data_IF_855719810698
#
_entry.id   IF_855719810698
#
_cell.length_a   1.000
_cell.length_b   1.000
_cell.length_c   1.000
_cell.angle_alpha   90.00
_cell.angle_beta   90.00
_cell.angle_gamma   90.00
#
_symmetry.space_group_name_H-M   'P 1'
#
loop_
_entity.id
_entity.type
_entity.pdbx_description
1 polymer ?
#
# COMPACT_ATOMS: atom_id res chain seq x y z
N UNK A 1 5.28 4.83 -12.21
CA UNK A 1 6.27 5.92 -13.19
C UNK A 1 5.69 7.17 -12.73
N UNK A 2 6.96 8.58 -12.38
CA UNK A 2 6.62 9.61 -11.61
C UNK A 2 7.11 10.93 -12.73
N UNK A 3 6.04 11.29 -12.48
CA UNK A 3 6.88 12.48 -13.55
C UNK A 3 6.98 14.47 -12.37
N UNK A 4 8.13 14.47 -13.07
CA UNK A 4 8.44 16.08 -12.13
C UNK A 4 8.09 17.28 -12.92
N UNK A 5 7.74 18.58 -12.46
CA UNK A 5 7.75 19.52 -13.44
C UNK A 5 8.26 20.28 -12.32
N UNK A 6 9.30 20.61 -12.52
CA UNK A 6 10.39 21.90 -12.06
C UNK A 6 10.06 23.52 -12.39
N UNK A 7 9.86 24.02 -11.48
CA UNK A 7 9.43 25.83 -11.93
C UNK A 7 10.53 26.40 -11.52
N UNK A 8 10.92 27.11 -12.32
CA UNK A 8 11.58 28.15 -11.24
C UNK A 8 12.22 29.23 -12.35
N UNK A 9 12.43 30.26 -11.75
CA UNK A 9 12.58 31.99 -12.28
C UNK A 9 11.98 31.89 -13.75
N UNK A 10 10.72 31.68 -13.99
CA UNK A 10 9.65 31.50 -15.15
C UNK A 10 10.11 30.33 -16.03
N UNK A 11 10.66 29.24 -15.73
CA UNK A 11 11.05 28.28 -16.61
C UNK A 11 10.65 26.57 -16.22
N UNK A 12 10.25 26.11 -16.81
CA UNK A 12 9.72 24.27 -16.20
C UNK A 12 10.81 23.63 -16.66
N UNK A 13 11.13 22.54 -16.07
CA UNK A 13 11.88 21.32 -16.46
C UNK A 13 11.20 20.17 -16.60
N UNK A 14 10.85 18.97 -17.05
CA UNK A 14 10.03 17.87 -17.41
C UNK A 14 11.19 16.85 -16.81
N UNK A 15 10.78 16.04 -15.92
CA UNK A 15 11.57 14.47 -15.81
C UNK A 15 10.28 13.39 -15.69
N UNK A 16 10.92 12.25 -16.15
CA UNK A 16 9.88 11.03 -15.87
C UNK A 16 10.65 10.29 -15.65
N UNK A 17 10.37 9.37 -14.73
CA UNK A 17 11.15 8.23 -13.97
C UNK A 17 10.10 7.10 -13.73
N UNK A 18 10.71 5.95 -14.41
CA UNK A 18 10.61 4.56 -13.51
C UNK A 18 10.43 4.52 -11.71
N UNK A 19 9.78 4.46 -10.71
CA UNK A 19 10.22 3.86 -9.36
C UNK A 19 10.95 2.59 -9.90
N UNK A 20 12.12 2.46 -9.05
CA UNK A 20 13.20 1.44 -9.58
C UNK A 20 13.22 0.37 -8.48
N UNK A 21 11.86 -0.19 -8.15
CA UNK A 21 11.14 -1.16 -7.14
C UNK A 21 12.10 -2.76 -7.61
N UNK A 22 11.78 -3.44 -6.65
CA UNK A 22 12.85 -5.10 -6.12
C UNK A 22 11.79 -5.56 -7.64
N UNK A 23 10.85 -5.36 -7.46
CA UNK A 23 10.46 -6.18 -9.17
C UNK A 23 10.41 -5.08 -10.03
N UNK A 24 10.56 -4.11 -10.44
CA UNK A 24 10.83 -3.32 -11.70
C UNK A 24 12.45 -4.04 -12.08
N UNK A 25 13.16 -3.85 -10.67
CA UNK A 25 15.05 -4.34 -11.14
C UNK A 25 14.51 -6.09 -11.66
N UNK A 26 13.82 -7.02 -11.20
CA UNK A 26 13.71 -8.30 -11.34
C UNK A 26 13.48 -8.61 -12.95
N UNK A 27 12.37 -7.72 -13.23
CA UNK A 27 11.52 -8.07 -14.46
C UNK A 27 12.23 -7.38 -15.50
N UNK A 28 13.23 -6.28 -15.51
CA UNK A 28 14.33 -5.56 -16.02
C UNK A 28 14.97 -6.52 -16.58
N UNK A 29 15.46 -7.25 -15.60
CA UNK A 29 16.62 -8.38 -15.78
C UNK A 29 16.51 -9.32 -16.36
N UNK A 30 15.24 -9.82 -16.30
CA UNK A 30 14.42 -11.34 -16.60
C UNK A 30 13.94 -10.79 -18.27
N UNK A 31 13.93 -9.65 -18.92
CA UNK A 31 13.19 -8.89 -19.89
C UNK A 31 11.94 -9.59 -20.11
N UNK A 32 11.11 -9.58 -19.32
CA UNK A 32 9.60 -10.16 -18.81
C UNK A 32 8.73 -10.10 -17.73
N UNK A 33 7.65 -10.18 -17.55
CA UNK A 33 7.17 -10.22 -16.56
C UNK A 33 7.05 -11.12 -15.43
N UNK A 34 7.54 -10.92 -14.45
CA UNK A 34 7.32 -11.76 -13.58
C UNK A 34 6.73 -12.02 -12.29
N UNK A 35 5.74 -11.20 -12.00
CA UNK A 35 5.01 -11.03 -10.37
C UNK A 35 3.59 -11.24 -11.29
N UNK A 36 2.40 -11.82 -10.32
CA UNK A 36 1.71 -11.91 -10.96
C UNK A 36 0.64 -10.47 -10.84
N UNK A 37 0.02 -10.72 -12.02
CA UNK A 37 -1.08 -9.12 -11.73
C UNK A 37 -1.85 -9.28 -10.77
N UNK A 38 -2.26 -9.00 -9.59
CA UNK A 38 -3.03 -9.48 -8.63
C UNK A 38 -4.70 -9.06 -8.91
N UNK A 39 -4.94 -7.74 -9.83
CA UNK A 39 -6.27 -7.70 -10.50
C UNK A 39 -6.45 -7.96 -11.51
N UNK A 40 -5.91 -8.51 -12.47
CA UNK A 40 -6.26 -8.73 -14.02
C UNK A 40 -5.76 -10.52 -13.94
N UNK A 41 -5.03 -11.03 -13.18
CA UNK A 41 -4.64 -12.56 -13.57
C UNK A 41 -5.79 -13.59 -13.28
N UNK A 42 -6.54 -13.50 -12.30
CA UNK A 42 -7.44 -14.42 -12.10
C UNK A 42 -8.62 -14.08 -13.27
N UNK A 43 -9.00 -14.89 -13.94
CA UNK A 43 -9.92 -14.56 -15.49
C UNK A 43 -10.94 -15.89 -15.04
N UNK A 44 -9.68 -17.30 -14.87
CA UNK A 44 -10.27 -18.48 -14.95
C UNK A 44 -9.62 -19.42 -13.92
N UNK A 45 -10.75 -20.81 -13.37
CA UNK A 45 -9.51 -21.05 -12.49
C UNK A 45 -8.76 -22.23 -13.12
N UNK A 46 -8.23 -22.31 -14.07
CA UNK A 46 -7.27 -23.20 -15.09
C UNK A 46 -6.00 -22.38 -15.10
N UNK A 47 -6.31 -21.19 -15.90
CA UNK A 47 -5.66 -19.88 -15.95
C UNK A 47 -4.93 -19.22 -14.57
N UNK A 48 -5.76 -19.04 -13.61
CA UNK A 48 -5.66 -18.68 -12.03
C UNK A 48 -4.36 -19.90 -11.81
N UNK A 49 -4.72 -20.57 -11.78
CA UNK A 49 -3.47 -22.26 -11.37
C UNK A 49 -2.30 -22.31 -12.11
N UNK A 50 -2.58 -22.36 -13.94
CA UNK A 50 -1.27 -22.36 -14.12
C UNK A 50 -0.26 -20.55 -13.61
N UNK A 51 -0.92 -19.27 -13.46
CA UNK A 51 0.01 -18.29 -13.15
C UNK A 51 0.53 -18.26 -11.69
N UNK A 52 -0.65 -18.84 -10.84
CA UNK A 52 0.12 -19.57 -9.08
C UNK A 52 1.23 -20.13 -9.62
N UNK A 53 1.01 -21.50 -10.07
CA UNK A 53 2.04 -22.16 -10.04
C UNK A 53 3.45 -22.15 -10.99
N UNK A 54 3.65 -21.37 -12.07
CA UNK A 54 4.85 -20.37 -12.82
C UNK A 54 5.20 -19.31 -11.78
N UNK A 55 4.18 -18.46 -10.81
CA UNK A 55 5.01 -17.52 -9.70
C UNK A 55 5.85 -18.30 -8.67
N UNK A 56 4.77 -19.06 -8.41
CA UNK A 56 5.59 -20.12 -7.09
C UNK A 56 6.34 -20.69 -7.08
N UNK A 57 6.80 -21.35 -8.44
CA UNK A 57 7.81 -22.21 -9.42
C UNK A 57 8.91 -21.19 -9.27
N UNK A 58 8.93 -20.19 -9.87
CA UNK A 58 10.27 -19.12 -9.56
C UNK A 58 10.53 -18.55 -8.32
N UNK A 59 9.39 -18.83 -7.29
CA UNK A 59 9.78 -18.27 -5.81
C UNK A 59 10.74 -19.11 -5.50
N UNK A 60 10.03 -20.60 -5.13
CA UNK A 60 10.79 -22.05 -4.49
C UNK A 60 12.10 -21.98 -5.51
N UNK A 61 12.21 -21.98 -6.45
CA UNK A 61 13.56 -21.69 -7.08
C UNK A 61 14.42 -20.81 -7.19
N UNK A 62 14.61 -19.77 -6.12
CA UNK A 62 15.28 -18.55 -6.05
C UNK A 62 15.37 -17.80 -6.97
N UNK A 63 14.21 -17.49 -8.15
CA UNK A 63 13.70 -16.27 -9.38
C UNK A 63 13.88 -15.94 -8.61
N UNK A 64 12.81 -15.50 -7.16
CA UNK A 64 11.93 -14.44 -7.18
C UNK A 64 11.96 -14.25 -5.73
N UNK A 65 12.18 -13.47 -4.77
CA UNK A 65 12.09 -13.41 -3.38
C UNK A 65 11.07 -11.86 -2.95
N UNK A 66 9.83 -12.38 -2.85
CA UNK A 66 8.75 -11.78 -2.36
C UNK A 66 9.21 -11.40 -0.80
N UNK A 67 10.05 -11.43 0.05
CA UNK A 67 10.31 -10.92 0.99
C UNK A 67 11.09 -9.16 0.86
N UNK A 68 11.44 -9.12 -0.86
CA UNK A 68 11.98 -7.71 -0.60
C UNK A 68 10.98 -7.26 -1.56
N UNK A 69 9.86 -7.50 -1.52
CA UNK A 69 8.90 -6.42 -2.27
C UNK A 69 7.89 -7.38 -3.95
N UNK A 70 6.76 -6.85 -3.35
CA UNK A 70 6.20 -7.40 -5.18
C UNK A 70 5.24 -6.01 -5.85
N UNK A 71 5.02 -4.65 -5.04
CA UNK A 71 4.58 -3.48 -5.49
C UNK A 71 5.24 -2.71 -6.12
N UNK A 72 4.15 -2.34 -7.38
CA UNK A 72 4.30 -1.20 -8.19
C UNK A 72 4.97 0.32 -7.80
N UNK A 73 4.99 0.88 -6.62
CA UNK A 73 4.77 2.05 -5.90
C UNK A 73 4.30 2.99 -6.72
N UNK A 74 3.51 2.97 -7.07
CA UNK A 74 2.84 3.38 -8.06
C UNK A 74 1.19 4.30 -8.37
N UNK A 75 0.84 4.44 -7.13
CA UNK A 75 -0.73 4.37 -6.47
C UNK A 75 -0.69 6.09 -6.11
N UNK A 76 0.06 6.32 -5.16
CA UNK A 76 0.41 7.65 -5.23
C UNK A 76 1.55 8.36 -4.40
N UNK A 77 1.83 9.89 -3.90
CA UNK A 77 3.51 10.26 -3.20
C UNK A 77 3.07 10.60 -1.65
N UNK A 78 3.93 10.82 -0.79
CA UNK A 78 3.79 11.86 0.70
C UNK A 78 5.09 11.89 0.78
N UNK A 79 5.20 13.03 1.66
CA UNK A 79 6.51 13.76 2.34
C UNK A 79 6.12 13.51 3.88
N UNK A 80 6.76 12.66 4.48
CA UNK A 80 7.25 12.61 5.85
C UNK A 80 8.36 12.13 6.54
N UNK A 81 8.32 12.23 7.40
CA UNK A 81 10.14 11.78 8.14
C UNK A 81 11.40 12.14 7.25
N UNK A 82 11.27 13.82 6.72
CA UNK A 82 12.03 14.28 5.97
C UNK A 82 12.59 14.03 4.32
N UNK A 83 11.51 12.76 4.01
CA UNK A 83 11.30 11.77 3.01
C UNK A 83 10.44 12.12 2.11
N UNK A 84 10.55 11.81 0.64
CA UNK A 84 9.58 11.56 -0.14
C UNK A 84 9.35 10.20 -0.29
N UNK A 85 7.97 10.03 -0.45
CA UNK A 85 8.21 8.61 -0.74
C UNK A 85 7.03 8.18 -2.13
N UNK A 86 7.09 6.94 -2.87
CA UNK A 86 6.27 6.50 -3.66
C UNK A 86 5.63 5.18 -3.23
N UNK A 87 4.42 5.19 -3.43
CA UNK A 87 3.14 4.11 -2.09
C UNK A 87 2.61 3.11 -2.98
N UNK A 88 2.25 2.14 -2.94
CA UNK A 88 1.60 0.91 -2.98
C UNK A 88 0.93 0.38 -1.83
N UNK A 89 -0.17 0.03 -2.09
CA UNK A 89 -0.49 -0.85 -0.93
C UNK A 89 0.04 -2.02 -0.41
N UNK A 90 0.11 -3.07 -1.51
CA UNK A 90 1.03 -4.52 -1.64
C UNK A 90 2.89 -4.36 -1.20
N UNK A 91 3.57 -3.20 -1.20
CA UNK A 91 4.66 -3.26 -0.52
C UNK A 91 4.76 -2.10 0.62
N UNK A 92 5.91 -2.18 0.89
CA UNK A 92 6.47 -0.72 1.49
C UNK A 92 7.19 0.28 0.73
N UNK A 93 6.77 1.49 1.34
CA UNK A 93 7.38 2.69 0.81
C UNK A 93 8.68 2.82 -0.29
N UNK A 94 8.63 3.75 -1.61
CA UNK A 94 10.44 3.99 -1.71
C UNK A 94 10.20 5.20 -2.10
N UNK A 95 11.70 5.39 -1.02
CA UNK A 95 11.90 6.80 -0.95
C UNK A 95 12.98 6.91 -2.21
N UNK A 96 12.21 8.65 -2.67
CA UNK A 96 12.40 9.88 -3.60
C UNK A 96 13.17 10.69 -3.64
N UNK A 97 14.24 10.85 -4.10
CA UNK A 97 14.77 12.38 -4.02
C UNK A 97 14.81 12.92 -5.68
N UNK A 98 14.46 13.41 -5.41
CA UNK A 98 14.08 14.75 -6.61
C UNK A 98 15.69 15.45 -6.73
N UNK A 99 16.53 15.55 -7.55
CA UNK A 99 17.63 16.74 -7.35
C UNK A 99 17.64 17.89 -8.07
N UNK A 100 18.36 18.91 -7.44
CA UNK A 100 18.03 20.26 -7.56
C UNK A 100 17.80 20.64 -9.43
N UNK A 101 18.23 20.23 -10.31
CA UNK A 101 18.27 19.95 -11.53
C UNK A 101 16.79 19.60 -12.48
N UNK A 102 16.18 18.77 -11.16
CA UNK A 102 14.48 18.49 -11.29
C UNK A 102 14.43 16.58 -12.05
N UNK A 103 15.59 15.92 -12.03
CA UNK A 103 15.62 14.67 -12.17
C UNK A 103 15.06 13.73 -10.82
N UNK A 104 14.80 12.84 -11.40
CA UNK A 104 13.95 11.32 -10.51
C UNK A 104 14.60 10.65 -9.71
N UNK A 105 15.47 10.01 -7.89
CA UNK A 105 16.18 9.19 -8.23
C UNK A 105 15.65 8.12 -7.42
N UNK A 106 14.69 6.76 -7.65
CA UNK A 106 14.89 5.54 -6.17
C UNK A 106 15.94 5.60 -5.97
N UNK A 107 15.74 5.68 -4.09
CA UNK A 107 16.76 5.57 -3.19
C UNK A 107 16.98 4.79 -2.44
N UNK A 108 15.35 3.87 -2.78
CA UNK A 108 15.66 2.02 -2.38
C UNK A 108 14.24 2.06 -1.77
N UNK A 109 14.07 1.03 -1.67
CA UNK A 109 12.51 0.84 -0.35
C UNK A 109 12.66 0.74 1.16
N UNK A 110 11.84 1.32 1.65
CA UNK A 110 12.53 2.15 2.91
C UNK A 110 12.06 1.63 3.80
N UNK A 111 12.93 0.72 4.64
CA UNK A 111 12.95 -0.67 5.76
C UNK A 111 13.03 -0.16 7.45
N UNK A 112 13.06 1.38 7.24
CA UNK A 112 13.75 2.41 8.55
C UNK A 112 12.83 2.16 10.07
N UNK A 113 12.40 1.24 10.09
CA UNK A 113 11.08 1.16 11.14
C UNK A 113 11.38 -0.07 11.97
N UNK A 114 11.81 0.49 13.41
CA UNK A 114 12.42 -0.50 13.95
C UNK A 114 11.20 -1.76 14.64
N UNK A 115 10.69 -1.85 14.42
CA UNK A 115 9.28 -2.77 13.80
C UNK A 115 9.10 -2.76 12.41
N UNK A 116 9.18 -3.76 11.69
CA UNK A 116 9.29 -4.44 10.14
C UNK A 116 8.23 -3.79 10.19
N UNK A 117 7.72 -2.96 8.92
CA UNK A 117 6.76 -2.90 8.12
C UNK A 117 6.32 -3.99 7.27
N UNK A 118 5.01 -4.51 6.90
CA UNK A 118 5.04 -5.27 6.15
C UNK A 118 4.34 -4.64 4.64
N UNK A 119 3.60 -3.76 5.03
CA UNK A 119 3.51 -2.87 3.54
C UNK A 119 2.64 -1.45 4.69
N UNK A 120 2.27 -0.25 3.66
CA UNK A 120 1.06 0.41 4.39
C UNK A 120 0.32 0.74 3.20
N UNK A 121 -1.00 2.20 3.31
CA UNK A 121 -1.24 2.39 2.96
C UNK A 121 -0.86 3.70 1.81
N UNK A 122 -1.16 3.32 0.18
CA UNK A 122 -0.60 4.87 -0.40
C UNK A 122 -1.64 6.08 -0.09
N UNK A 123 -2.03 5.70 1.01
CA UNK A 123 -3.31 7.45 1.43
C UNK A 123 -2.85 7.75 2.83
N UNK A 124 -1.65 7.88 2.97
CA UNK A 124 -1.03 8.25 4.66
C UNK A 124 -1.42 9.72 4.96
N UNK A 125 -2.14 9.98 5.91
CA UNK A 125 -2.63 11.39 6.57
C UNK A 125 -1.41 12.15 7.14
N UNK A 126 -0.57 13.40 7.12
CA UNK A 126 0.14 13.96 7.25
C UNK A 126 0.07 15.10 8.56
N UNK A 127 -0.56 14.98 9.31
CA UNK A 127 -0.59 16.12 10.63
C UNK A 127 0.03 17.51 10.40
N UNK A 128 -0.11 18.68 9.97
CA UNK A 128 0.65 19.62 9.33
C UNK A 128 1.36 20.54 10.74
N UNK A 129 0.74 20.29 11.81
CA UNK A 129 0.52 20.51 12.95
C UNK A 129 1.44 20.26 14.04
N UNK A 130 1.89 18.43 13.90
CA UNK A 130 2.28 17.73 14.97
C UNK A 130 3.42 17.04 13.78
N UNK A 131 3.57 17.06 12.85
CA UNK A 131 4.25 16.16 11.62
C UNK A 131 4.20 14.73 11.60
N UNK A 132 2.73 14.40 12.68
CA UNK A 132 2.93 12.77 12.48
C UNK A 132 2.22 12.12 11.75
N UNK A 133 2.33 10.65 11.19
CA UNK A 133 1.46 10.45 10.28
C UNK A 133 0.55 9.35 10.58
N UNK A 134 -0.52 9.48 9.55
CA UNK A 134 -1.65 8.36 10.31
C UNK A 134 -1.54 7.13 8.83
N UNK A 135 -1.88 6.16 9.46
CA UNK A 135 -1.41 5.05 8.07
C UNK A 135 -2.37 3.45 8.61
N UNK A 136 -2.52 3.18 7.50
CA UNK A 136 -3.63 1.45 7.48
C UNK A 136 -2.79 0.69 6.84
N UNK A 137 -2.91 -0.41 7.15
CA UNK A 137 -2.55 -1.53 6.39
C UNK A 137 -4.14 -2.56 6.76
N UNK A 138 -4.80 -2.62 5.05
CA UNK A 138 -5.56 -3.87 5.07
C UNK A 138 -4.71 -5.40 4.90
N UNK A 139 -5.50 -6.25 5.08
CA UNK A 139 -4.88 -7.79 4.95
C UNK A 139 -6.63 -8.65 4.55
N UNK A 140 -6.16 -9.40 3.83
CA UNK A 140 -7.44 -10.67 3.44
C UNK A 140 -7.21 -11.53 4.68
N UNK A 141 -5.91 -11.28 5.81
CA UNK A 141 -6.50 -12.13 6.85
C UNK A 141 -6.40 -11.50 8.11
N UNK A 142 -6.89 -11.91 8.49
CA UNK A 142 -7.73 -11.40 10.41
C UNK A 142 -6.09 -11.03 11.22
N UNK A 143 -6.45 -9.68 11.67
CA UNK A 143 -6.88 -8.39 11.79
C UNK A 143 -7.08 -7.96 10.02
N UNK A 144 -8.29 -7.55 9.62
CA UNK A 144 -8.38 -7.33 8.27
C UNK A 144 -7.92 -5.74 8.13
N UNK A 145 -7.85 -5.13 8.86
CA UNK A 145 -7.66 -3.69 9.16
C UNK A 145 -6.46 -3.58 10.13
N UNK A 146 -5.60 -3.03 10.04
CA UNK A 146 -4.53 -2.35 11.21
C UNK A 146 -4.21 -0.88 11.16
N UNK A 147 -4.49 -0.14 12.27
CA UNK A 147 -4.12 1.26 12.03
C UNK A 147 -3.02 1.34 12.92
N UNK A 148 -1.99 2.71 12.20
CA UNK A 148 -1.04 2.81 12.96
C UNK A 148 -0.02 4.55 12.94
N UNK A 149 0.46 4.89 13.68
CA UNK A 149 1.17 5.82 13.77
C UNK A 149 2.20 6.13 13.16
N UNK A 150 2.88 7.11 12.41
CA UNK A 150 4.79 7.69 12.59
C UNK A 150 4.58 9.14 12.94
N UNK A 151 5.70 9.39 14.18
CA UNK A 151 5.66 10.22 14.74
C UNK A 151 6.91 11.41 13.73
N UNK A 152 7.17 12.69 13.89
CA UNK A 152 7.92 13.45 13.03
C UNK A 152 9.32 12.74 12.96
N UNK A 153 9.70 12.09 13.25
CA UNK A 153 10.45 11.42 13.34
C UNK A 153 11.22 10.33 12.13
N UNK A 154 10.05 9.67 11.79
CA UNK A 154 9.83 8.65 11.01
C UNK A 154 9.63 7.52 11.60
N UNK A 155 9.48 7.44 13.05
CA UNK A 155 9.33 6.19 13.67
C UNK A 155 8.00 5.72 14.11
N UNK A 156 7.71 4.53 13.66
CA UNK A 156 6.65 3.76 13.43
C UNK A 156 6.18 3.64 15.20
N UNK A 157 4.95 3.75 15.45
CA UNK A 157 4.39 3.51 16.47
C UNK A 157 3.78 2.17 16.89
N UNK A 158 2.92 1.87 18.29
CA UNK A 158 2.50 0.62 18.02
C UNK A 158 1.30 0.59 17.34
N UNK A 159 1.23 -0.79 15.86
CA UNK A 159 0.00 -1.22 15.55
C UNK A 159 -1.43 -1.24 16.39
N UNK A 160 -2.39 -0.67 15.90
CA UNK A 160 -3.65 -1.06 15.97
C UNK A 160 -4.75 -1.67 15.26
N UNK A 161 -5.10 -3.20 15.90
CA UNK A 161 -5.73 -4.28 14.98
C UNK A 161 -7.22 -3.72 15.07
N UNK A 162 -7.54 -3.60 14.30
CA UNK A 162 -9.64 -3.48 14.30
C UNK A 162 -9.44 -4.52 13.69
N UNK A 163 -10.24 -5.02 15.08
CA UNK A 163 -10.91 -6.27 15.62
C UNK A 163 -12.21 -6.67 15.07
N UNK A 164 -13.01 -5.56 15.03
CA UNK A 164 -14.16 -4.84 14.98
C UNK A 164 -14.74 -4.90 13.36
N UNK A 165 -13.69 -4.40 12.58
CA UNK A 165 -13.71 -4.86 11.11
C UNK A 165 -14.16 -6.31 10.64
N UNK A 166 -15.14 -7.37 10.30
CA UNK A 166 -15.51 -8.24 9.97
C UNK A 166 -14.76 -8.72 9.03
N UNK A 167 -14.91 -8.36 7.85
CA UNK A 167 -14.17 -8.71 6.83
C UNK A 167 -13.33 -8.12 6.27
N UNK A 168 -12.62 -8.70 4.69
CA UNK A 168 -11.49 -8.12 4.32
C UNK A 168 -12.72 -6.84 3.38
N UNK A 169 -12.29 -5.89 3.93
CA UNK A 169 -13.12 -4.81 2.61
C UNK A 169 -11.55 -3.67 2.31
N UNK A 170 -11.57 -3.33 0.62
CA UNK A 170 -10.89 -2.73 -0.06
C UNK A 170 -11.16 -1.09 1.29
N UNK A 171 -10.71 -1.31 1.80
CA UNK A 171 -10.28 0.05 2.83
C UNK A 171 -9.10 0.61 1.63
N UNK A 172 -9.06 1.82 1.18
CA UNK A 172 -8.08 2.07 -0.01
C UNK A 172 -7.67 3.31 0.54
N UNK A 173 -8.51 3.99 0.96
CA UNK A 173 -8.32 5.41 1.85
C UNK A 173 -9.11 5.51 3.04
N UNK A 174 -8.70 6.51 3.74
CA UNK A 174 -9.62 7.22 5.12
C UNK A 174 -9.45 8.60 5.11
N UNK A 175 -9.82 8.65 6.38
CA UNK A 175 -9.62 10.48 6.82
C UNK A 175 -9.25 10.14 8.15
N UNK A 176 -8.48 11.75 8.31
CA UNK A 176 -8.15 11.93 9.62
C UNK A 176 -8.77 13.40 9.63
N UNK A 177 -9.24 13.27 11.60
CA UNK A 177 -10.04 14.72 11.46
C UNK A 177 -8.55 15.21 13.03
N UNK A 178 -9.39 15.83 13.67
CA UNK A 178 -8.46 16.70 15.28
C UNK A 178 -8.05 15.49 15.75
N UNK A 179 -9.18 14.87 15.40
CA UNK A 179 -9.73 13.82 17.37
C UNK A 179 -9.78 12.30 16.79
N UNK A 180 -10.32 12.07 15.52
CA UNK A 180 -10.90 10.83 14.75
C UNK A 180 -9.64 10.33 13.91
N UNK A 181 -9.87 8.69 13.84
CA UNK A 181 -9.67 8.12 12.47
C UNK A 181 -10.87 7.65 11.97
N UNK A 182 -10.61 7.65 10.79
CA UNK A 182 -12.36 7.05 9.96
C UNK A 182 -12.00 6.47 8.74
N UNK A 183 -12.33 5.56 8.60
CA UNK A 183 -12.16 4.32 7.32
C UNK A 183 -13.22 3.67 7.09
N UNK A 184 -13.34 3.55 5.97
CA UNK A 184 -14.80 2.94 5.02
C UNK A 184 -14.35 1.38 4.99
N UNK A 185 -15.89 0.81 5.22
CA UNK A 185 -16.35 -0.70 5.32
C UNK A 185 -17.24 -0.52 4.05
N UNK A 186 -16.55 -0.63 3.14
CA UNK A 186 -17.24 -0.84 1.85
C UNK A 186 -17.69 -1.62 1.25
N UNK A 187 -18.89 -1.89 0.19
CA UNK A 187 -19.20 -3.24 -0.33
C UNK A 187 -18.56 -3.91 -1.43
N UNK A 188 -16.81 -2.95 -1.68
CA UNK A 188 -15.97 -3.87 -2.20
C UNK A 188 -15.07 -4.60 -1.26
N UNK A 189 -15.00 -6.11 -1.58
CA UNK A 189 -14.40 -7.01 -1.07
C UNK A 189 -13.25 -7.71 -1.25
N UNK A 190 -12.05 -7.55 -0.53
CA UNK A 190 -11.03 -8.72 -1.29
C UNK A 190 -11.03 -10.27 -0.78
N UNK A 191 -11.82 -10.75 -1.31
CA UNK A 191 -11.93 -12.32 -1.70
C UNK A 191 -10.91 -13.77 -2.05
N UNK A 192 -9.79 -13.80 -1.62
CA UNK A 192 -8.53 -15.15 -2.49
C UNK A 192 -9.75 -16.21 -2.66
N UNK A 193 -10.77 -16.56 -1.70
CA UNK A 193 -11.51 -17.70 -2.22
C UNK A 193 -12.09 -17.76 -3.43
N UNK A 194 -12.53 -16.37 -3.95
CA UNK A 194 -13.19 -16.54 -5.20
C UNK A 194 -12.55 -16.91 -6.46
N UNK A 195 -10.72 -16.65 -6.55
CA UNK A 195 -9.84 -17.39 -7.19
C UNK A 195 -10.43 -19.08 -7.66
N UNK A 196 -10.71 -19.74 -6.90
CA UNK A 196 -11.09 -21.06 -6.69
C UNK A 196 -12.27 -21.40 -7.44
N UNK A 197 -13.33 -20.18 -7.74
CA UNK A 197 -14.49 -19.98 -8.52
C UNK A 197 -14.26 -19.58 -10.17
N UNK A 198 -13.02 -19.02 -10.30
CA UNK A 198 -12.60 -18.63 -11.17
C UNK A 198 -12.94 -17.12 -11.28
N UNK A 199 -13.35 -16.28 -10.41
CA UNK A 199 -13.05 -14.67 -9.87
C UNK A 199 -12.27 -14.30 -9.80
N UNK A 200 -12.63 -12.99 -10.18
CA UNK A 200 -11.46 -12.01 -9.59
C UNK A 200 -11.46 -12.18 -8.29
N UNK A 201 -10.17 -11.38 -7.77
CA UNK A 201 -9.64 -11.17 -6.33
C UNK A 201 -10.75 -9.80 -5.51
N UNK A 202 -11.48 -9.03 -6.20
CA UNK A 202 -12.11 -7.78 -5.80
C UNK A 202 -13.36 -7.88 -6.12
N UNK A 203 -14.13 -7.84 -5.46
CA UNK A 203 -15.85 -8.21 -6.21
C UNK A 203 -16.45 -7.26 -5.49
N UNK A 204 -17.73 -6.86 -5.52
CA UNK A 204 -18.65 -5.90 -4.72
C UNK A 204 -20.16 -6.48 -4.86
N UNK A 205 -20.22 -6.87 -2.92
CA UNK A 205 -21.48 -7.36 -2.31
C UNK A 205 -22.58 -6.50 -2.25
N UNK A 206 -23.63 -6.29 -3.42
CA UNK A 206 -24.85 -5.87 -3.46
C UNK A 206 -25.06 -5.95 -1.84
N UNK A 207 -25.31 -6.84 -1.58
CA UNK A 207 -26.24 -6.86 -0.56
C UNK A 207 -25.49 -6.83 0.81
N UNK A 208 -24.47 -6.05 1.17
CA UNK A 208 -23.37 -5.25 2.07
C UNK A 208 -24.09 -3.87 1.97
N UNK A 209 -24.04 -3.49 4.26
CA UNK A 209 -24.51 -2.17 4.13
C UNK A 209 -22.91 -1.81 4.17
N UNK A 210 -22.95 -0.61 3.36
CA UNK A 210 -21.56 0.20 3.68
C UNK A 210 -21.73 0.81 5.12
N UNK A 211 -20.69 1.00 6.03
CA UNK A 211 -20.23 1.89 7.44
C UNK A 211 -18.85 2.21 7.07
N UNK A 212 -19.35 3.25 8.31
CA UNK A 212 -17.32 3.91 8.70
C UNK A 212 -17.56 3.79 9.99
N UNK A 213 -16.44 3.06 9.89
CA UNK A 213 -15.25 3.16 11.45
C UNK A 213 -14.85 4.03 11.73
N UNK A 214 -15.26 4.85 12.91
CA UNK A 214 -14.68 5.94 13.64
C UNK A 214 -14.24 5.46 14.95
N UNK A 215 -12.83 5.90 15.06
CA UNK A 215 -11.72 5.58 16.72
C UNK A 215 -11.04 6.96 16.67
N UNK A 216 -11.12 6.87 17.62
CA UNK A 216 -9.93 8.16 18.37
C UNK A 216 -8.65 8.13 17.82
N UNK A 217 -8.01 9.44 16.98
CA UNK A 217 -7.17 9.40 16.18
C UNK A 217 -5.87 8.55 17.35
N UNK A 218 -5.77 8.48 18.68
CA UNK A 218 -4.83 8.60 19.48
C UNK A 218 -5.13 6.87 20.16
N UNK A 219 -5.70 6.21 19.48
CA UNK A 219 -6.13 5.45 20.21
C UNK A 219 -5.16 4.06 20.10
N UNK A 220 -5.23 3.08 21.12
CA UNK A 220 -4.17 2.03 21.43
C UNK A 220 -4.43 0.67 21.48
N UNK A 221 -5.93 0.82 21.59
CA UNK A 221 -6.53 -0.66 20.99
C UNK A 221 -8.06 -0.01 20.33
N UNK A 222 -8.36 -1.39 19.71
CA UNK A 222 -10.05 -1.15 19.10
C UNK A 222 -11.16 -0.82 19.53
N UNK A 223 -11.45 -0.78 21.59
CA UNK A 223 -12.36 -0.88 22.26
C UNK A 223 -13.56 0.47 21.71
N UNK A 224 -12.53 1.49 21.24
CA UNK A 224 -13.45 2.99 21.53
C UNK A 224 -13.94 2.91 19.78
N UNK A 225 -13.92 1.89 18.69
CA UNK A 225 -14.26 2.06 17.41
C UNK A 225 -15.58 1.99 17.51
N UNK A 226 -16.49 3.12 17.07
CA UNK A 226 -18.20 3.06 16.61
C UNK A 226 -18.10 2.91 14.68
N UNK A 227 -19.20 2.19 14.72
CA UNK A 227 -19.88 1.43 13.28
C UNK A 227 -21.25 2.31 13.03
N UNK A 228 -21.26 3.49 12.52
CA UNK A 228 -22.11 4.10 11.65
C UNK A 228 -22.55 3.83 10.30
#
# INVERSE_FOLDING_TARGET
>A
MLHCIRISKGKATFCSRFVKTYKYNVEREFGSPVVINYFAAFTSLPASVARCAVFFGRVLSGQYDIRRGTGNANTSLAHFGGKLFALCESDLPYAIKITPDGDIITLGRDEPFSVPLKSMTAHPKVDKETGEVFALRPSVFRPYLTYFRINADGIKQTEVPILSMPEAAMTHDFVITKNYAIFPNTQMEINPKEILKGKQLALVDAAKVPRLGIISRNAEDDSGTMWI
#
